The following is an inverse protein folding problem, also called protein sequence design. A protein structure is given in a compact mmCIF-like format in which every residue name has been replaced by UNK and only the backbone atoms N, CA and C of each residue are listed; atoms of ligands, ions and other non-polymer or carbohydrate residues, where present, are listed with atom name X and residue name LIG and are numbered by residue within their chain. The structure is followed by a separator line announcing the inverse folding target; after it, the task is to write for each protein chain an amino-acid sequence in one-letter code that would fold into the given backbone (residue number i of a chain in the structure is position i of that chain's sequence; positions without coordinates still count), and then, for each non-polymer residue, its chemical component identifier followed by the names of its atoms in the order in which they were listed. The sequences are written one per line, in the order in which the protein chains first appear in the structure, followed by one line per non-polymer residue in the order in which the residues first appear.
data_IF_683622369180
#
_entry.id   IF_683622369180
#
_cell.length_a   1.000
_cell.length_b   1.000
_cell.length_c   1.000
_cell.angle_alpha   90.00
_cell.angle_beta   90.00
_cell.angle_gamma   90.00
#
_symmetry.space_group_name_H-M   'P 1'
#
loop_
_entity.id
_entity.type
_entity.pdbx_description
1 polymer ?
#
# COMPACT_ATOMS: atom_id res chain seq x y z
N UNK A 1 0.27 -25.24 -2.38
CA UNK A 1 1.67 -25.46 -3.38
C UNK A 1 3.14 -25.38 -2.44
N UNK A 2 3.94 -25.71 -2.90
CA UNK A 2 5.32 -25.55 -2.46
C UNK A 2 6.08 -24.83 -3.22
N UNK A 3 6.83 -23.54 -2.53
CA UNK A 3 8.10 -22.92 -3.66
C UNK A 3 8.84 -23.44 -2.85
N UNK A 4 9.92 -22.97 -4.12
CA UNK A 4 11.49 -23.67 -4.26
C UNK A 4 11.98 -22.21 -3.78
N UNK A 5 11.58 -21.39 -3.97
CA UNK A 5 11.73 -19.56 -3.37
C UNK A 5 12.10 -19.87 -2.04
N UNK A 6 13.80 -19.50 -1.35
CA UNK A 6 13.70 -19.04 -0.19
C UNK A 6 12.73 -18.10 0.07
N UNK A 7 12.20 -17.88 1.64
CA UNK A 7 11.66 -16.93 2.22
C UNK A 7 12.70 -15.64 1.93
N UNK A 8 14.16 -15.59 2.12
CA UNK A 8 15.24 -14.47 2.22
C UNK A 8 14.83 -13.38 0.95
N UNK A 9 14.58 -14.19 -0.30
CA UNK A 9 14.22 -13.88 -1.82
C UNK A 9 12.98 -13.42 -1.81
N UNK A 10 12.01 -13.77 -1.19
CA UNK A 10 10.68 -13.16 -1.17
C UNK A 10 10.41 -11.95 -0.35
N UNK A 11 11.56 -11.77 0.83
CA UNK A 11 11.60 -10.68 1.37
C UNK A 11 12.26 -9.76 0.33
N UNK A 12 12.96 -9.58 -0.64
CA UNK A 12 14.14 -9.00 -1.25
C UNK A 12 13.49 -8.81 -2.36
N UNK A 13 12.49 -9.32 -2.97
CA UNK A 13 11.80 -8.87 -3.88
C UNK A 13 10.94 -8.07 -3.88
N UNK A 14 10.03 -8.35 -2.69
CA UNK A 14 9.36 -7.14 -2.11
C UNK A 14 10.02 -5.85 -1.99
N UNK A 15 10.97 -5.73 -1.31
CA UNK A 15 11.57 -4.80 -0.74
C UNK A 15 12.46 -4.01 -2.00
N UNK A 16 12.72 -4.41 -2.96
CA UNK A 16 13.02 -4.08 -4.21
C UNK A 16 11.81 -3.28 -4.96
N UNK A 17 10.37 -3.99 -5.21
CA UNK A 17 9.27 -3.38 -5.43
C UNK A 17 9.15 -2.12 -5.13
N UNK A 18 8.95 -2.03 -3.42
CA UNK A 18 8.66 -0.89 -2.61
C UNK A 18 9.85 0.22 -3.18
N UNK A 19 10.95 0.05 -3.28
CA UNK A 19 12.37 0.83 -3.59
C UNK A 19 12.24 1.64 -4.92
N UNK A 20 11.39 0.51 -6.15
CA UNK A 20 10.98 0.60 -7.28
C UNK A 20 10.22 1.69 -7.54
N UNK A 21 8.58 1.69 -6.71
CA UNK A 21 7.70 2.23 -7.16
C UNK A 21 7.78 3.70 -6.71
N UNK A 22 6.90 4.34 -7.75
CA UNK A 22 6.98 5.90 -7.69
C UNK A 22 5.37 5.87 -6.83
N UNK A 23 4.42 4.92 -6.28
CA UNK A 23 3.60 5.14 -5.38
C UNK A 23 2.99 3.49 -5.40
N UNK A 24 3.14 3.62 -3.74
CA UNK A 24 2.60 2.38 -3.18
C UNK A 24 1.04 1.90 -2.82
N UNK A 25 0.52 1.23 -3.22
CA UNK A 25 -0.96 0.60 -2.91
C UNK A 25 -0.92 -0.72 -1.64
N UNK A 26 -1.21 -0.13 -0.42
CA UNK A 26 -1.50 -1.43 0.81
C UNK A 26 -2.41 -1.56 0.91
N UNK A 27 -2.85 -2.94 0.75
CA UNK A 27 -4.59 -3.46 1.03
C UNK A 27 -4.48 -4.07 2.42
N UNK A 28 -5.14 -3.27 3.62
CA UNK A 28 -5.27 -3.99 4.76
C UNK A 28 -6.58 -4.44 4.98
N UNK A 29 -7.34 -4.80 3.91
CA UNK A 29 -8.42 -5.42 3.78
C UNK A 29 -8.36 -6.82 4.20
N UNK A 30 -8.61 -7.46 5.43
CA UNK A 30 -8.24 -8.79 5.61
C UNK A 30 -9.44 -9.11 5.82
N UNK A 31 -9.70 -10.29 4.68
CA UNK A 31 -10.80 -11.44 4.92
C UNK A 31 -10.57 -12.42 5.43
N UNK A 32 -9.06 -12.40 5.91
CA UNK A 32 -9.09 -14.14 6.47
C UNK A 32 -8.24 -13.01 8.49
N UNK A 33 -9.43 -13.56 9.34
CA UNK A 33 -9.35 -12.72 10.34
C UNK A 33 -8.52 -13.55 11.01
N UNK A 34 -8.06 -14.62 10.94
CA UNK A 34 -7.02 -15.35 11.75
C UNK A 34 -5.56 -15.32 10.81
N UNK A 35 -5.26 -14.52 9.95
CA UNK A 35 -4.09 -14.56 10.01
C UNK A 35 -3.95 -12.88 10.05
N UNK A 36 -2.25 -12.48 10.46
CA UNK A 36 -2.45 -11.08 10.40
C UNK A 36 -1.20 -10.65 8.88
N UNK A 37 -1.61 -9.37 8.32
CA UNK A 37 -0.90 -9.02 7.32
C UNK A 37 0.47 -8.64 7.50
N UNK A 38 1.04 -9.46 7.96
CA UNK A 38 2.65 -8.40 8.31
C UNK A 38 3.18 -8.26 6.99
N UNK A 39 3.05 -8.78 5.79
CA UNK A 39 3.81 -8.20 4.78
C UNK A 39 3.36 -6.88 4.51
N UNK A 40 2.19 -7.02 4.49
CA UNK A 40 1.41 -5.09 4.06
C UNK A 40 1.98 -4.39 5.13
N UNK A 41 2.28 -5.05 6.13
CA UNK A 41 2.77 -3.60 7.40
C UNK A 41 4.04 -3.46 7.41
N UNK A 42 5.31 -4.32 6.39
CA UNK A 42 6.36 -4.09 6.04
C UNK A 42 6.40 -3.21 5.17
N UNK A 43 5.47 -3.54 4.37
CA UNK A 43 5.69 -2.69 2.71
C UNK A 43 5.46 -1.71 3.24
N UNK A 44 4.19 -1.41 4.10
CA UNK A 44 3.69 0.51 4.51
C UNK A 44 5.13 1.26 5.18
N UNK A 45 5.69 0.09 6.17
CA UNK A 45 6.43 0.72 7.01
C UNK A 45 7.93 1.54 5.84
N UNK A 46 8.06 0.43 4.98
CA UNK A 46 9.08 0.81 3.83
C UNK A 46 8.98 1.63 2.99
N UNK A 47 7.76 1.98 2.85
CA UNK A 47 7.21 2.78 1.79
C UNK A 47 7.09 4.51 2.63
N UNK A 48 6.84 4.60 3.55
CA UNK A 48 6.89 5.78 4.77
C UNK A 48 8.33 6.33 4.81
N UNK A 49 9.55 4.93 5.24
CA UNK A 49 10.56 5.35 5.29
C UNK A 49 11.30 6.20 4.57
N UNK A 50 11.06 5.38 3.00
CA UNK A 50 10.97 5.72 1.66
C UNK A 50 10.92 6.97 1.14
N UNK A 51 9.69 7.66 1.82
CA UNK A 51 8.94 8.98 1.13
C UNK A 51 8.30 8.27 0.14
N UNK A 52 7.58 7.46 0.16
CA UNK A 52 7.16 7.04 -1.13
C UNK A 52 5.25 7.50 -0.72
N UNK A 53 5.10 8.06 -1.66
CA UNK A 53 3.51 8.60 -1.36
C UNK A 53 2.88 6.95 -1.49
N UNK A 54 1.80 7.02 -0.33
CA UNK A 54 1.03 5.51 0.16
C UNK A 54 -0.61 5.83 0.14
N UNK A 55 -1.13 4.80 -0.66
CA UNK A 55 -2.50 4.98 -1.08
C UNK A 55 -2.90 3.51 -0.01
N UNK A 56 -3.65 3.54 1.05
CA UNK A 56 -3.71 2.76 1.88
C UNK A 56 -5.29 2.35 1.99
N UNK A 57 -5.80 0.61 1.76
CA UNK A 57 -6.87 0.41 1.70
C UNK A 57 -7.18 -0.11 2.39
N UNK A 58 -8.31 0.54 3.31
CA UNK A 58 -8.95 -0.61 4.90
C UNK A 58 -10.16 0.35 5.11
N UNK A 59 -10.77 -0.42 5.48
CA UNK A 59 -12.47 -0.18 6.68
C UNK A 59 -12.04 0.11 8.14
N UNK A 60 -10.53 -0.55 8.63
CA UNK A 60 -10.59 -0.74 9.80
C UNK A 60 -10.33 0.48 10.48
N UNK A 61 -11.03 0.88 11.61
CA UNK A 61 -10.82 2.02 12.08
C UNK A 61 -9.51 2.46 13.11
N UNK A 62 -9.05 0.95 13.52
CA UNK A 62 -7.92 0.91 13.86
C UNK A 62 -6.23 1.69 13.54
N UNK A 63 -6.75 1.16 11.91
CA UNK A 63 -5.58 2.25 11.04
C UNK A 63 -6.19 3.22 10.48
N UNK A 64 -6.95 3.72 10.49
CA UNK A 64 -7.34 4.88 10.28
C UNK A 64 -6.93 5.76 11.00
N UNK A 65 -7.66 5.61 12.15
CA UNK A 65 -7.22 6.73 13.38
C UNK A 65 -5.41 6.56 14.16
N UNK A 66 -4.48 5.42 13.48
CA UNK A 66 -3.16 5.54 14.17
C UNK A 66 -2.87 6.50 14.04
N UNK A 67 -1.71 7.00 14.80
CA UNK A 67 -0.69 8.24 14.39
C UNK A 67 -0.06 8.43 13.24
N UNK A 68 0.63 7.14 13.37
CA UNK A 68 1.59 7.11 12.37
C UNK A 68 0.94 6.62 11.06
N UNK A 69 0.16 6.11 10.86
CA UNK A 69 -0.44 6.05 9.47
C UNK A 69 -1.25 7.50 9.02
N UNK A 70 -1.56 8.24 10.02
CA UNK A 70 -2.64 9.36 9.50
C UNK A 70 -1.17 10.24 9.13
N UNK A 71 -0.05 9.85 9.75
CA UNK A 71 1.36 10.71 9.25
C UNK A 71 2.06 10.03 7.66
N UNK A 72 2.23 9.12 7.62
CA UNK A 72 2.80 8.44 6.58
C UNK A 72 1.51 8.41 5.51
N UNK A 73 0.78 8.16 5.02
CA UNK A 73 -0.49 7.55 4.04
C UNK A 73 -0.94 8.86 3.58
N UNK A 74 -0.91 8.89 2.41
CA UNK A 74 -1.38 10.35 1.15
C UNK A 74 -3.04 9.68 1.52
N UNK A 75 -3.44 9.06 1.00
CA UNK A 75 -4.58 8.81 0.51
C UNK A 75 -5.46 7.20 1.38
N UNK A 76 -6.31 7.25 2.38
CA UNK A 76 -7.07 5.98 2.56
C UNK A 76 -8.22 6.04 1.73
N UNK A 77 -8.68 4.42 1.60
CA UNK A 77 -9.96 4.29 0.37
C UNK A 77 -10.33 3.07 1.31
N UNK A 78 -11.87 3.16 1.33
CA UNK A 78 -12.23 1.67 2.47
C UNK A 78 -12.16 0.70 1.02
N UNK A 79 -12.24 0.71 0.46
CA UNK A 79 -11.97 -0.44 -0.61
C UNK A 79 -11.60 -0.27 -2.13
N UNK A 80 -11.19 -1.52 -2.88
CA UNK A 80 -10.38 -1.15 -3.86
C UNK A 80 -11.82 -0.13 -5.18
N UNK A 81 -12.77 -0.50 -5.14
CA UNK A 81 -13.38 -0.09 -6.07
C UNK A 81 -13.67 1.51 -5.87
N UNK A 82 -13.42 1.99 -4.80
CA UNK A 82 -13.79 3.42 -4.28
C UNK A 82 -12.20 3.94 -5.06
N UNK A 83 -11.30 3.36 -4.80
CA UNK A 83 -10.13 3.77 -5.42
C UNK A 83 -9.96 3.85 -6.82
N UNK A 84 -10.54 3.14 -6.97
CA UNK A 84 -10.83 3.09 -8.80
C UNK A 84 -11.76 4.29 -9.24
N UNK A 85 -13.12 4.41 -8.66
CA UNK A 85 -13.89 5.42 -9.11
C UNK A 85 -13.49 6.61 -8.46
N UNK A 86 -12.61 7.04 -7.51
CA UNK A 86 -11.86 8.13 -7.40
C UNK A 86 -10.93 8.43 -7.98
N UNK A 87 -10.74 7.87 -8.52
CA UNK A 87 -8.84 7.87 -9.90
C UNK A 87 -8.22 8.19 -8.75
N UNK A 88 -8.01 7.74 -7.96
CA UNK A 88 -6.53 7.89 -6.97
C UNK A 88 -5.69 7.92 -7.39
N UNK A 89 -5.30 6.77 -7.98
CA UNK A 89 -3.78 6.76 -9.01
C UNK A 89 -3.40 7.79 -9.98
N UNK A 90 -4.78 8.38 -10.61
CA UNK A 90 -4.66 9.12 -11.60
C UNK A 90 -3.93 10.46 -11.08
N UNK A 91 -4.44 11.08 -10.06
CA UNK A 91 -3.93 11.99 -9.01
C UNK A 91 -2.69 12.06 -9.02
N UNK A 92 -2.02 10.95 -8.55
CA UNK A 92 -0.38 11.14 -8.48
C UNK A 92 0.09 10.89 -9.90
N UNK A 93 -0.28 10.44 -10.81
CA UNK A 93 0.19 10.35 -11.95
C UNK A 93 -0.06 11.76 -13.08
N UNK A 94 -0.47 12.78 -12.91
CA UNK A 94 -1.24 13.30 -13.22
C UNK A 94 -0.93 14.64 -14.15
N UNK A 95 0.46 15.17 -13.23
CA UNK A 95 1.46 15.53 -14.27
C UNK A 95 2.32 14.91 -15.18
N UNK A 96 2.24 13.37 -14.97
CA UNK A 96 3.46 12.67 -15.67
C UNK A 96 2.45 12.44 -16.98
N UNK A 97 1.32 12.28 -16.73
CA UNK A 97 0.15 11.97 -18.20
C UNK A 97 -0.61 12.73 -18.92
N UNK A 98 -0.55 13.93 -18.28
CA UNK A 98 -1.47 15.26 -18.83
C UNK A 98 -2.67 14.52 -18.60
N UNK A 99 -2.98 13.78 -17.53
CA UNK A 99 -4.33 13.42 -17.45
C UNK A 99 -5.44 14.74 -16.48
N UNK A 100 -6.41 14.63 -17.27
CA UNK A 100 -7.26 15.49 -16.43
C UNK A 100 -8.24 14.26 -15.57
N UNK A 101 -7.87 15.46 -14.32
CA UNK A 101 -8.99 15.31 -13.33
C UNK A 101 -10.11 15.98 -13.02
#
# INVERSE_FOLDING_TARGET
MKSDVPAEAIFDRDKMSVEAADVVVVNLINYDKSREPFGSHCELAWAGLLGKPIILITDEQKYIQHPFIKRMVSWIVPDVDTMLEKRVLNYFFKGINNADY
#
